data_IF_103126152236
#
_entry.id   IF_103126152236
#
_cell.length_a   1.000
_cell.length_b   1.000
_cell.length_c   1.000
_cell.angle_alpha   90.00
_cell.angle_beta   90.00
_cell.angle_gamma   90.00
#
_symmetry.space_group_name_H-M   'P 1'
#
loop_
_entity.id
_entity.type
_entity.pdbx_description
1 polymer ?
#
# COMPACT_ATOMS: atom_id res chain seq x y z
N UNK A 1 -49.24 -31.40 -6.97
CA UNK A 1 -47.84 -30.19 -7.58
C UNK A 1 -47.84 -29.03 -7.19
N UNK A 2 -47.58 -28.72 -5.95
CA UNK A 2 -47.35 -27.55 -5.53
C UNK A 2 -46.81 -27.24 -4.01
N UNK A 3 -45.56 -27.59 -3.82
CA UNK A 3 -44.71 -27.88 -2.93
C UNK A 3 -43.19 -28.07 -3.34
N UNK A 4 -42.84 -27.49 -4.46
CA UNK A 4 -41.27 -27.43 -4.81
C UNK A 4 -41.42 -25.92 -5.61
N UNK A 5 -42.34 -25.03 -5.29
CA UNK A 5 -42.27 -23.39 -5.92
C UNK A 5 -41.82 -22.45 -5.03
N UNK A 6 -41.89 -22.85 -3.67
CA UNK A 6 -41.97 -22.33 -2.50
C UNK A 6 -41.23 -21.86 -1.89
N UNK A 7 -39.73 -22.84 -2.22
CA UNK A 7 -38.25 -23.15 -2.07
C UNK A 7 -37.64 -22.11 -2.46
N UNK A 8 -38.02 -21.39 -3.52
CA UNK A 8 -36.80 -21.17 -4.44
C UNK A 8 -36.81 -19.23 -3.77
N UNK A 9 -38.01 -18.47 -2.96
CA UNK A 9 -37.98 -17.48 -2.87
C UNK A 9 -37.48 -17.03 -1.63
N UNK A 10 -37.16 -18.21 -0.62
CA UNK A 10 -36.79 -17.57 0.70
C UNK A 10 -34.89 -17.89 0.74
N UNK A 11 -34.58 -18.04 -0.19
CA UNK A 11 -32.97 -18.29 -0.12
C UNK A 11 -32.08 -17.62 -0.99
N UNK A 12 -32.23 -16.73 -1.33
CA UNK A 12 -31.37 -16.00 -2.40
C UNK A 12 -31.70 -14.10 -2.25
N UNK A 13 -31.35 -13.86 -0.81
CA UNK A 13 -30.79 -12.63 -0.21
C UNK A 13 -29.79 -12.21 -1.77
N UNK A 14 -30.36 -11.84 -2.48
CA UNK A 14 -29.40 -11.15 -3.63
C UNK A 14 -28.95 -9.48 -3.01
N UNK A 15 -28.41 -9.69 -2.23
CA UNK A 15 -27.74 -8.72 -1.47
C UNK A 15 -26.49 -8.41 -2.25
N UNK A 16 -26.50 -7.07 -2.99
CA UNK A 16 -24.75 -6.77 -3.44
C UNK A 16 -23.61 -7.10 -2.86
N UNK A 17 -23.30 -7.98 -3.57
CA UNK A 17 -21.75 -8.49 -2.65
C UNK A 17 -21.59 -7.00 -1.89
N UNK A 18 -20.95 -6.74 -0.69
CA UNK A 18 -20.11 -5.62 -0.11
C UNK A 18 -18.76 -5.84 -1.13
N UNK A 19 -18.72 -4.17 -1.57
CA UNK A 19 -17.94 -4.25 -2.12
C UNK A 19 -16.29 -4.04 -1.21
N UNK A 20 -15.06 -3.82 -2.10
CA UNK A 20 -13.77 -4.17 -1.25
C UNK A 20 -13.62 -3.01 -0.62
N UNK A 21 -14.56 -1.75 -0.68
CA UNK A 21 -14.43 -0.33 0.36
C UNK A 21 -14.06 -0.86 1.61
N UNK A 22 -14.70 -1.27 1.80
CA UNK A 22 -14.96 -1.63 3.82
C UNK A 22 -13.75 -2.13 3.88
N UNK A 23 -12.97 -2.66 3.07
CA UNK A 23 -11.83 -3.39 3.74
C UNK A 23 -10.86 -2.19 3.15
N UNK A 24 -10.88 -1.50 1.96
CA UNK A 24 -10.09 -0.18 1.65
C UNK A 24 -10.34 0.62 2.73
N UNK A 25 -11.66 1.47 3.73
CA UNK A 25 -11.26 2.24 4.65
C UNK A 25 -10.77 1.84 5.84
N UNK A 26 -10.33 0.33 5.92
CA UNK A 26 -9.23 0.03 6.79
C UNK A 26 -7.33 0.19 6.19
N UNK A 27 -7.65 -0.06 5.19
CA UNK A 27 -6.08 0.30 4.35
C UNK A 27 -5.95 2.04 4.66
N UNK A 28 -4.64 2.78 4.73
CA UNK A 28 -4.35 3.98 4.74
C UNK A 28 -4.12 4.68 3.56
N UNK A 29 -4.79 3.93 2.48
CA UNK A 29 -4.74 5.02 0.94
C UNK A 29 -4.64 6.27 0.88
N UNK A 30 -5.29 6.77 1.36
CA UNK A 30 -5.19 8.56 1.34
C UNK A 30 -4.31 8.94 1.72
N UNK A 31 -3.54 8.93 2.62
CA UNK A 31 -2.34 9.09 3.93
C UNK A 31 -1.17 9.26 2.94
N UNK A 32 -1.27 7.69 2.03
CA UNK A 32 0.03 7.44 1.93
C UNK A 32 0.13 8.38 0.58
N UNK A 33 -0.52 7.88 -0.37
CA UNK A 33 -1.07 8.54 -1.87
C UNK A 33 -0.74 10.30 -1.77
N UNK A 34 -1.15 11.00 -0.76
CA UNK A 34 -1.14 11.96 -0.83
C UNK A 34 0.31 12.92 -0.31
N UNK A 35 0.66 11.92 0.67
CA UNK A 35 2.16 12.20 1.06
C UNK A 35 3.44 12.22 -0.17
N UNK A 36 3.15 10.98 -0.83
CA UNK A 36 3.69 10.62 -2.48
C UNK A 36 3.69 11.71 -3.61
N UNK A 37 2.16 12.35 -3.25
CA UNK A 37 1.81 13.84 -3.78
C UNK A 37 2.70 14.83 -3.74
N UNK A 38 2.39 15.07 -2.34
CA UNK A 38 3.23 16.24 -1.78
C UNK A 38 4.72 16.41 -2.00
N UNK A 39 5.21 14.99 -1.87
CA UNK A 39 6.81 14.90 -2.16
C UNK A 39 7.15 15.05 -3.64
N UNK A 40 6.32 14.56 -4.27
CA UNK A 40 6.35 14.98 -6.02
C UNK A 40 6.27 16.52 -6.07
N UNK A 41 5.45 17.13 -5.93
CA UNK A 41 5.39 18.40 -5.86
C UNK A 41 6.54 18.94 -5.55
N UNK A 42 6.55 18.82 -4.17
CA UNK A 42 7.95 19.60 -3.30
C UNK A 42 8.95 19.45 -4.04
N UNK A 43 9.38 18.26 -4.67
CA UNK A 43 10.58 17.91 -5.98
C UNK A 43 10.28 19.24 -7.18
N UNK A 44 9.41 18.81 -7.45
CA UNK A 44 9.43 20.15 -8.72
C UNK A 44 9.37 21.82 -8.10
N UNK A 45 9.45 22.10 -7.16
CA UNK A 45 9.32 23.33 -6.61
C UNK A 45 10.82 23.61 -5.95
N UNK A 46 11.43 22.96 -6.09
CA UNK A 46 13.12 22.45 -5.05
C UNK A 46 12.79 23.23 -3.52
N UNK A 47 11.82 22.58 -2.91
CA UNK A 47 11.33 23.20 -1.32
C UNK A 47 11.97 22.01 -0.49
N UNK A 48 13.14 22.22 -0.24
CA UNK A 48 13.94 21.31 0.63
C UNK A 48 13.03 20.95 2.13
N UNK A 49 12.80 22.11 2.70
CA UNK A 49 12.29 21.84 4.25
C UNK A 49 10.69 20.99 3.79
N UNK A 50 10.12 21.24 2.97
CA UNK A 50 8.87 20.04 2.28
C UNK A 50 9.14 18.50 1.95
N UNK A 51 10.23 18.71 1.51
CA UNK A 51 11.24 17.31 0.80
C UNK A 51 11.17 16.40 2.33
N UNK A 52 12.36 16.80 2.99
CA UNK A 52 12.11 16.49 4.38
C UNK A 52 11.27 15.49 5.13
N UNK A 53 10.25 16.85 5.44
CA UNK A 53 9.07 16.48 6.16
C UNK A 53 8.30 15.11 5.16
N UNK A 54 7.75 15.49 3.63
CA UNK A 54 7.56 14.59 3.18
C UNK A 54 7.73 13.06 3.38
N UNK A 55 9.38 12.79 2.90
CA UNK A 55 10.09 11.62 3.01
C UNK A 55 9.77 10.82 4.63
N UNK A 56 9.77 11.81 5.90
CA UNK A 56 9.88 11.58 7.32
C UNK A 56 7.90 11.05 6.98
N UNK A 57 6.96 11.80 6.73
CA UNK A 57 5.81 11.43 6.59
C UNK A 57 5.29 9.70 5.42
N UNK A 58 6.04 9.82 4.59
CA UNK A 58 6.22 8.40 3.88
C UNK A 58 6.77 7.43 4.24
N UNK A 59 7.79 7.51 4.94
CA UNK A 59 8.68 6.58 6.25
C UNK A 59 7.64 6.02 6.85
N UNK A 60 6.69 6.96 8.03
CA UNK A 60 5.77 6.50 8.76
C UNK A 60 4.66 6.27 8.61
N UNK A 61 4.08 6.45 7.14
CA UNK A 61 2.95 6.11 6.71
C UNK A 61 3.16 4.63 5.89
N UNK A 62 4.55 4.12 5.39
CA UNK A 62 4.56 2.80 4.62
C UNK A 62 4.55 2.03 6.17
N UNK A 63 5.60 2.86 7.19
CA UNK A 63 5.54 1.74 8.99
C UNK A 63 3.88 1.15 9.08
N UNK A 64 3.24 2.30 9.35
CA UNK A 64 2.11 1.88 9.43
C UNK A 64 0.98 1.39 8.63
N UNK A 65 1.19 0.91 7.46
CA UNK A 65 0.70 -0.15 6.40
C UNK A 65 1.71 -1.23 6.47
N UNK A 66 2.57 -1.44 7.33
CA UNK A 66 3.10 -2.81 7.31
C UNK A 66 2.62 -3.55 8.80
N UNK A 67 2.38 -2.28 9.92
CA UNK A 67 1.57 -2.92 11.34
C UNK A 67 -0.13 -2.87 10.54
N UNK A 68 -0.03 -2.37 10.24
CA UNK A 68 -2.31 -2.70 9.65
C UNK A 68 -2.06 -4.10 8.88
N UNK A 69 -1.27 -4.24 8.45
CA UNK A 69 -0.87 -5.93 7.49
C UNK A 69 -0.97 -6.88 8.75
N UNK A 70 0.55 -6.81 9.51
CA UNK A 70 0.50 -7.67 10.80
C UNK A 70 -0.52 -7.98 11.58
N UNK A 71 -1.37 -6.66 11.87
CA UNK A 71 -2.92 -7.03 12.86
C UNK A 71 -3.60 -7.52 12.20
N UNK A 72 -3.69 -7.74 10.92
CA UNK A 72 -4.89 -7.82 10.39
C UNK A 72 -4.73 -9.92 10.00
N UNK A 73 -3.42 -9.84 9.67
CA UNK A 73 -3.10 -11.60 8.65
C UNK A 73 -2.55 -12.21 10.22
N UNK A 74 -1.77 -11.92 10.79
CA UNK A 74 -1.32 -12.66 12.06
C UNK A 74 -2.10 -13.06 13.11
N UNK A 75 -3.68 -12.79 13.33
CA UNK A 75 -4.46 -13.46 14.53
C UNK A 75 -5.17 -14.26 13.62
N UNK A 76 -5.36 -15.04 14.52
CA UNK A 76 -5.85 -16.77 13.99
C UNK A 76 -7.24 -16.16 13.80
N UNK A 77 -7.53 -16.49 12.50
CA UNK A 77 -9.22 -16.14 11.84
C UNK A 77 -10.42 -16.94 12.75
N UNK A 78 -11.00 -16.56 13.43
CA UNK A 78 -12.20 -17.24 14.37
C UNK A 78 -13.61 -18.51 12.64
N UNK A 79 -12.89 -17.64 11.93
CA UNK A 79 -14.39 -18.58 10.76
C UNK A 79 -13.79 -17.59 9.21
N UNK A 80 -14.38 -18.71 8.16
CA UNK A 80 -14.35 -18.37 6.73
C UNK A 80 -14.23 -16.52 6.71
N UNK A 81 -15.05 -16.21 7.40
CA UNK A 81 -15.61 -14.52 6.85
C UNK A 81 -14.18 -13.67 7.61
N UNK A 82 -13.99 -13.97 8.48
CA UNK A 82 -12.92 -12.99 9.23
C UNK A 82 -11.39 -13.48 8.33
N UNK A 83 -11.37 -14.68 7.76
CA UNK A 83 -9.81 -14.98 6.64
C UNK A 83 -10.04 -14.67 5.80
N UNK A 84 -11.15 -14.36 5.22
CA UNK A 84 -11.81 -12.94 4.13
C UNK A 84 -11.41 -11.64 3.85
N UNK A 85 -11.80 -11.28 5.59
CA UNK A 85 -11.04 -9.74 5.53
C UNK A 85 -9.98 -9.81 5.93
N UNK A 86 -9.45 -10.58 6.24
CA UNK A 86 -7.93 -10.38 6.07
C UNK A 86 -7.26 -10.76 4.71
N UNK A 87 -7.68 -11.58 4.21
CA UNK A 87 -7.33 -11.37 2.55
C UNK A 87 -7.57 -9.88 2.15
N UNK A 88 -8.20 -9.45 2.31
CA UNK A 88 -8.99 -8.24 1.81
C UNK A 88 -8.68 -7.03 1.97
N UNK A 89 -7.57 -7.13 3.56
CA UNK A 89 -6.60 -6.05 3.73
C UNK A 89 -5.72 -6.31 3.31
N UNK A 90 -4.99 -7.64 3.55
CA UNK A 90 -3.62 -7.97 3.41
C UNK A 90 -3.68 -7.70 1.64
N UNK A 91 -4.53 -7.62 0.49
CA UNK A 91 -3.81 -7.36 -1.08
C UNK A 91 -4.72 -5.69 -1.05
N UNK A 92 -4.87 -5.41 -0.46
CA UNK A 92 -5.48 -4.24 -0.38
C UNK A 92 -4.29 -2.99 0.29
N UNK A 93 -3.31 -3.77 1.07
CA UNK A 93 -1.80 -3.36 1.36
C UNK A 93 -1.15 -3.33 0.33
N UNK A 94 -0.68 -4.67 -0.09
CA UNK A 94 -0.18 -4.86 -1.26
C UNK A 94 -0.35 -3.78 -2.68
N UNK A 95 -1.48 -3.74 -2.64
CA UNK A 95 -1.57 -2.49 -3.81
C UNK A 95 -1.59 -1.19 -3.39
N UNK A 96 -1.28 -0.61 -2.29
CA UNK A 96 -0.71 0.50 -2.08
C UNK A 96 0.68 0.51 -2.14
N UNK A 97 1.18 -0.44 -1.70
CA UNK A 97 3.13 -0.56 -1.78
C UNK A 97 3.41 -0.56 -2.90
N UNK A 98 2.53 -1.30 -3.95
CA UNK A 98 3.00 -1.37 -5.61
C UNK A 98 2.92 0.16 -5.88
N UNK A 99 1.76 0.50 -5.94
CA UNK A 99 1.07 1.96 -6.33
C UNK A 99 2.50 2.82 -5.30
N UNK A 100 2.78 2.68 -4.14
CA UNK A 100 3.53 3.86 -3.66
C UNK A 100 4.91 3.24 -4.48
N UNK A 101 5.53 1.88 -4.86
CA UNK A 101 7.07 2.11 -5.61
C UNK A 101 6.60 2.72 -6.61
N UNK A 102 5.69 2.61 -7.41
CA UNK A 102 5.54 3.28 -8.95
C UNK A 102 5.89 4.67 -8.96
N UNK A 103 4.99 5.38 -7.85
CA UNK A 103 4.80 6.53 -7.41
C UNK A 103 6.74 7.46 -7.22
N UNK A 104 7.33 6.18 -6.61
CA UNK A 104 8.66 6.66 -5.90
C UNK A 104 9.45 6.34 -7.22
N UNK A 105 9.49 5.48 -8.25
CA UNK A 105 9.89 5.34 -9.73
C UNK A 105 9.33 6.63 -10.22
N UNK A 106 8.75 7.57 -10.50
CA UNK A 106 8.31 8.45 -11.04
C UNK A 106 9.07 9.75 -10.46
N UNK A 107 9.32 9.64 -9.12
CA UNK A 107 10.12 10.92 -8.30
C UNK A 107 11.33 10.98 -8.63
N UNK A 108 12.20 9.41 -8.84
CA UNK A 108 13.03 9.01 -9.36
C UNK A 108 13.24 9.71 -10.77
N UNK A 109 12.30 9.83 -11.50
CA UNK A 109 12.68 9.96 -12.98
C UNK A 109 12.54 12.01 -13.07
N UNK A 110 12.30 12.62 -11.91
CA UNK A 110 11.92 13.89 -11.93
C UNK A 110 13.21 13.92 -11.50
N UNK A 111 14.11 14.06 -10.86
CA UNK A 111 15.54 14.54 -10.27
C UNK A 111 16.61 13.83 -11.08
N UNK A 112 16.68 13.14 -11.97
CA UNK A 112 17.77 12.63 -12.83
C UNK A 112 17.79 14.19 -13.86
N UNK A 113 19.13 14.20 -13.93
CA UNK A 113 19.85 15.42 -14.82
C UNK A 113 19.08 15.25 -16.45
N UNK A 114 17.98 16.20 -16.78
CA UNK A 114 17.28 16.17 -18.00
C UNK A 114 18.83 16.84 -18.71
N UNK A 115 19.28 15.87 -19.55
CA UNK A 115 20.47 15.85 -20.21
C UNK A 115 20.81 17.26 -20.79
N UNK A 116 22.09 18.13 -19.97
CA UNK A 116 22.80 19.27 -19.39
C UNK A 116 23.01 20.13 -21.06
N UNK A 117 21.59 20.61 -21.84
CA UNK A 117 22.28 21.78 -22.67
C UNK A 117 23.33 22.33 -22.26
N UNK A 118 24.31 22.69 -22.62
CA UNK A 118 25.77 23.01 -21.99
C UNK A 118 25.25 24.36 -21.77
N UNK A 119 24.95 24.85 -20.59
CA UNK A 119 25.23 25.94 -20.12
C UNK A 119 24.65 26.36 -18.76
N UNK A 120 26.28 26.91 -17.79
CA UNK A 120 26.22 27.27 -16.88
C UNK A 120 24.87 27.32 -15.29
N UNK A 121 25.65 25.90 -14.55
CA UNK A 121 25.46 26.63 -12.90
C UNK A 121 25.98 25.81 -12.08
N UNK A 122 26.57 25.37 -11.44
CA UNK A 122 27.38 24.75 -10.21
C UNK A 122 26.02 25.09 -9.27
N UNK A 123 25.22 24.04 -9.87
CA UNK A 123 23.92 23.90 -8.32
C UNK A 123 24.55 22.94 -7.53
N UNK A 124 24.29 23.13 -6.25
CA UNK A 124 24.59 22.38 -5.38
C UNK A 124 23.70 21.05 -5.99
N UNK A 125 24.14 19.74 -5.50
CA UNK A 125 23.68 18.30 -5.82
C UNK A 125 22.32 18.38 -5.32
N UNK A 126 20.92 18.27 -6.20
CA UNK A 126 19.74 17.89 -5.47
C UNK A 126 19.67 17.01 -4.64
N UNK A 127 18.98 17.36 -3.39
CA UNK A 127 19.18 16.34 -2.24
C UNK A 127 18.03 15.88 -2.40
N UNK A 128 16.93 15.92 -3.47
CA UNK A 128 15.74 14.70 -3.21
C UNK A 128 16.43 13.93 -3.48
N UNK A 129 17.71 13.77 -4.60
CA UNK A 129 18.09 11.96 -4.75
C UNK A 129 18.36 11.53 -3.56
N UNK A 130 18.74 11.72 -2.17
CA UNK A 130 19.30 11.28 -0.85
C UNK A 130 17.48 10.89 -0.57
N UNK A 131 16.91 12.08 -0.87
CA UNK A 131 15.41 11.61 0.01
C UNK A 131 14.40 10.70 -1.18
N UNK A 132 14.91 10.43 -2.25
CA UNK A 132 14.18 9.42 -3.50
C UNK A 132 15.06 7.88 -2.61
N UNK A 133 16.09 7.99 -2.48
CA UNK A 133 17.00 6.98 -2.81
C UNK A 133 16.10 5.98 -0.87
N UNK A 134 16.03 6.75 0.04
CA UNK A 134 15.66 6.97 1.56
C UNK A 134 14.54 6.08 1.18
N UNK A 135 13.52 6.72 0.37
CA UNK A 135 12.42 6.55 0.25
C UNK A 135 12.65 5.00 -0.50
N UNK A 136 12.90 4.63 -1.46
CA UNK A 136 13.08 3.67 -2.34
C UNK A 136 13.62 2.75 -1.26
N UNK A 137 15.02 1.96 -0.20
CA UNK A 137 15.61 1.68 0.40
C UNK A 137 14.31 1.59 1.72
N UNK A 138 13.52 2.07 2.32
CA UNK A 138 11.95 1.94 3.20
C UNK A 138 10.84 1.18 2.42
N UNK A 139 10.78 1.55 1.16
CA UNK A 139 9.68 0.48 0.32
C UNK A 139 10.22 -1.08 0.19
N UNK A 140 11.43 -0.89 -0.30
CA UNK A 140 12.41 -2.48 0.10
C UNK A 140 12.31 -2.83 1.15
N UNK A 141 12.59 -2.29 2.27
CA UNK A 141 12.28 -3.30 3.42
C UNK A 141 11.02 -3.29 4.13
N UNK A 142 9.87 -2.44 3.52
CA UNK A 142 8.52 -2.85 4.03
C UNK A 142 7.99 -4.29 3.26
N UNK A 143 8.64 -4.24 1.91
CA UNK A 143 7.85 -5.21 0.84
C UNK A 143 8.51 -6.97 1.57
N UNK A 144 9.91 -6.51 1.86
CA UNK A 144 10.38 -7.64 2.81
C UNK A 144 9.57 -7.85 3.72
N UNK A 145 9.10 -7.45 5.01
CA UNK A 145 8.18 -7.30 5.78
C UNK A 145 7.37 -7.83 5.53
N UNK A 146 6.82 -7.49 4.49
CA UNK A 146 4.96 -7.59 4.25
C UNK A 146 5.88 -9.44 3.09
N UNK A 147 6.23 -9.42 2.77
CA UNK A 147 6.64 -11.12 1.82
C UNK A 147 6.82 -11.69 3.74
N UNK A 148 7.52 -11.34 4.26
CA UNK A 148 7.64 -12.37 5.66
C UNK A 148 6.58 -12.59 6.64
N UNK A 149 5.14 -11.75 7.01
CA UNK A 149 4.06 -11.68 7.34
C UNK A 149 3.02 -12.92 6.16
N UNK A 150 3.16 -12.04 5.08
CA UNK A 150 2.26 -13.08 4.41
C UNK A 150 2.86 -14.37 4.54
N UNK A 151 3.99 -14.81 4.51
CA UNK A 151 4.28 -16.42 4.83
C UNK A 151 3.84 -16.88 5.86
N UNK A 152 4.03 -16.03 7.21
CA UNK A 152 3.40 -16.77 8.52
C UNK A 152 2.01 -16.77 8.62
N UNK A 153 1.52 -15.92 7.50
CA UNK A 153 0.02 -16.07 7.63
C UNK A 153 -0.46 -17.42 7.01
N UNK A 154 0.34 -17.75 5.88
CA UNK A 154 0.00 -19.60 5.27
C UNK A 154 0.29 -20.59 5.72
N UNK A 155 1.55 -20.16 6.55
CA UNK A 155 2.22 -21.00 7.52
C UNK A 155 1.23 -21.66 8.71
N UNK A 156 0.79 -20.41 9.50
CA UNK A 156 0.04 -19.97 10.07
C UNK A 156 -2.04 -20.85 9.90
N UNK A 157 -2.26 -21.01 8.59
CA UNK A 157 -3.06 -21.59 8.08
C UNK A 157 -3.29 -23.38 8.61
N UNK A 158 -4.31 -23.95 9.36
CA UNK A 158 -3.91 -25.37 9.07
C UNK A 158 -4.37 -26.30 8.24
N UNK A 159 -3.80 -26.89 7.64
CA UNK A 159 -3.89 -27.72 6.32
C UNK A 159 -5.28 -28.28 6.90
N UNK A 160 -5.69 -27.81 5.95
CA UNK A 160 -7.11 -28.39 5.66
C UNK A 160 -7.32 -29.93 5.16
N UNK A 161 -7.27 -30.93 5.95
CA UNK A 161 -7.20 -31.94 5.97
C UNK A 161 -8.73 -32.21 5.30
N UNK A 162 -8.65 -32.25 3.77
CA UNK A 162 -9.50 -33.28 2.91
C UNK A 162 -10.39 -34.64 3.18
#
# INVERSE_FOLDING_TARGET
MTSFRRRVLSGIQIGLLPSRLHGALVVHYFSVFNSFFEFFLSLTSDDNDVIERCTKCIEDELTKLTDVLKENTLKKPNDFFDKRKSMEVAVNCVEVLSVSSVACAFCSELIKPLQAKKGKRKHPEPKGKDHVQRISDKLKSEMNSFCDILQDFVDASPEETL
#
